data_IF_971380636690
#
_entry.id   IF_971380636690
#
_cell.length_a   1.000
_cell.length_b   1.000
_cell.length_c   1.000
_cell.angle_alpha   90.00
_cell.angle_beta   90.00
_cell.angle_gamma   90.00
#
_symmetry.space_group_name_H-M   'P 1'
#
loop_
_entity.id
_entity.type
_entity.pdbx_description
1 polymer ?
#
# COMPACT_ATOMS: atom_id res chain seq x y z
N UNK A 1 49.20 -26.18 -31.29
CA UNK A 1 48.52 -25.96 -30.36
C UNK A 1 47.34 -27.00 -30.26
N UNK A 2 46.67 -28.16 -29.57
CA UNK A 2 45.92 -28.90 -29.35
C UNK A 2 44.29 -28.84 -29.87
N UNK A 3 44.15 -29.56 -30.55
CA UNK A 3 42.22 -29.20 -31.15
C UNK A 3 41.59 -29.12 -30.12
N UNK A 4 41.78 -29.86 -29.23
CA UNK A 4 40.77 -30.15 -28.10
C UNK A 4 41.15 -29.34 -27.53
N UNK A 5 42.25 -28.60 -26.82
CA UNK A 5 42.31 -27.69 -25.94
C UNK A 5 41.91 -25.90 -26.45
N UNK A 6 41.81 -26.02 -27.89
CA UNK A 6 41.30 -24.42 -28.24
C UNK A 6 39.52 -24.71 -27.92
N UNK A 7 38.77 -25.52 -28.13
CA UNK A 7 37.80 -26.25 -27.81
C UNK A 7 37.11 -25.95 -26.39
N UNK A 8 38.39 -26.30 -25.52
CA UNK A 8 37.84 -26.10 -24.20
C UNK A 8 38.11 -24.68 -23.82
N UNK A 9 38.93 -23.77 -24.09
CA UNK A 9 38.74 -22.60 -24.20
C UNK A 9 37.73 -21.72 -24.83
N UNK A 10 37.22 -22.00 -25.88
CA UNK A 10 36.23 -21.26 -26.60
C UNK A 10 34.55 -21.70 -26.09
N UNK A 11 34.61 -22.99 -24.79
CA UNK A 11 33.41 -23.45 -24.44
C UNK A 11 33.61 -22.32 -23.28
N UNK A 12 34.49 -22.17 -22.55
CA UNK A 12 35.26 -21.33 -20.93
C UNK A 12 34.74 -19.89 -21.66
N UNK A 13 34.96 -19.63 -22.75
CA UNK A 13 34.63 -18.20 -22.95
C UNK A 13 32.75 -17.99 -23.44
N UNK A 14 32.39 -19.19 -23.66
CA UNK A 14 31.06 -18.87 -24.14
C UNK A 14 29.87 -18.99 -22.76
N UNK A 15 30.70 -19.94 -21.62
CA UNK A 15 29.73 -20.11 -20.31
C UNK A 15 29.89 -18.37 -19.63
N UNK A 16 31.29 -17.77 -19.73
CA UNK A 16 31.28 -16.85 -18.89
C UNK A 16 30.28 -15.86 -19.65
N UNK A 17 30.62 -15.64 -20.77
CA UNK A 17 29.63 -14.63 -21.38
C UNK A 17 27.95 -15.14 -21.13
N UNK A 18 27.01 -15.91 -20.70
CA UNK A 18 25.90 -16.44 -20.93
C UNK A 18 26.03 -16.33 -19.51
N UNK A 19 26.41 -16.51 -18.21
CA UNK A 19 26.55 -16.23 -16.91
C UNK A 19 26.37 -15.23 -16.72
N UNK A 20 27.38 -13.78 -17.52
CA UNK A 20 27.02 -12.25 -17.43
C UNK A 20 25.62 -12.04 -17.85
N UNK A 21 25.12 -12.96 -19.14
CA UNK A 21 23.68 -12.67 -19.73
C UNK A 21 22.82 -12.60 -18.49
N UNK A 22 22.75 -13.85 -18.24
CA UNK A 22 21.77 -14.39 -17.26
C UNK A 22 21.76 -13.45 -16.10
N UNK A 23 22.86 -13.06 -15.96
CA UNK A 23 23.49 -12.09 -14.59
C UNK A 23 22.31 -10.91 -14.70
N UNK A 24 22.75 -10.28 -15.67
CA UNK A 24 21.78 -9.01 -16.06
C UNK A 24 20.70 -9.12 -16.02
N UNK A 25 20.28 -9.87 -16.73
CA UNK A 25 18.37 -10.32 -17.15
C UNK A 25 17.97 -10.59 -15.63
N UNK A 26 18.16 -11.55 -14.84
CA UNK A 26 17.96 -11.05 -13.57
C UNK A 26 17.76 -10.60 -12.65
N UNK A 27 18.71 -9.29 -12.93
CA UNK A 27 18.81 -8.02 -12.07
C UNK A 27 17.97 -6.79 -12.74
N UNK A 28 18.05 -7.28 -13.59
CA UNK A 28 16.55 -6.12 -14.82
C UNK A 28 15.53 -6.97 -14.01
N UNK A 29 15.08 -8.24 -14.32
CA UNK A 29 13.70 -8.62 -13.70
C UNK A 29 13.44 -8.49 -12.01
N UNK A 30 14.52 -8.41 -11.52
CA UNK A 30 14.16 -7.92 -9.81
C UNK A 30 13.96 -6.32 -9.54
N UNK A 31 14.46 -5.25 -10.55
CA UNK A 31 14.53 -4.25 -10.57
C UNK A 31 12.78 -3.64 -11.39
N UNK A 32 12.25 -4.37 -12.12
CA UNK A 32 11.03 -4.48 -12.46
C UNK A 32 10.19 -4.97 -11.41
N UNK A 33 9.95 -6.31 -11.13
CA UNK A 33 9.35 -6.78 -10.27
C UNK A 33 9.39 -6.11 -9.04
N UNK A 34 10.31 -5.59 -8.68
CA UNK A 34 10.31 -4.49 -7.17
C UNK A 34 9.09 -3.03 -7.47
N UNK A 35 9.34 -2.48 -8.70
CA UNK A 35 8.73 -1.35 -9.41
C UNK A 35 6.86 -1.79 -9.27
N UNK A 36 6.78 -2.93 -9.59
CA UNK A 36 5.49 -3.64 -9.56
C UNK A 36 4.63 -3.97 -8.77
N UNK A 37 5.63 -4.60 -7.81
CA UNK A 37 5.14 -4.39 -6.04
C UNK A 37 5.12 -3.36 -5.43
N UNK A 38 6.27 -2.42 -6.13
CA UNK A 38 5.68 -1.40 -4.57
C UNK A 38 4.30 -0.14 -5.24
N UNK A 39 4.50 -0.62 -6.23
CA UNK A 39 2.92 0.19 -7.34
C UNK A 39 1.60 -0.71 -6.61
N UNK A 40 1.83 -1.80 -6.28
CA UNK A 40 0.69 -2.90 -6.04
C UNK A 40 0.12 -2.24 -4.49
N UNK A 41 1.30 -2.30 -3.54
CA UNK A 41 1.69 -2.11 -2.53
C UNK A 41 0.59 -0.42 -2.56
N UNK A 42 0.67 0.65 -2.72
CA UNK A 42 0.07 1.44 -2.32
C UNK A 42 -0.95 1.79 -3.36
N UNK A 43 -1.14 0.75 -4.58
CA UNK A 43 -2.83 0.77 -4.48
C UNK A 43 -3.85 -0.02 -3.30
N UNK A 44 -3.07 -0.70 -3.30
CA UNK A 44 -3.81 -2.01 -1.71
C UNK A 44 -4.00 -0.94 -0.85
N UNK A 45 -2.76 -0.17 -0.25
CA UNK A 45 -3.01 0.88 0.71
C UNK A 45 -4.00 1.95 0.85
N UNK A 46 -3.49 2.49 -0.20
CA UNK A 46 -5.11 3.44 -1.24
C UNK A 46 -6.51 2.97 -0.61
N UNK A 47 -6.49 1.86 -1.57
CA UNK A 47 -7.98 0.82 -1.72
C UNK A 47 -8.21 0.50 -0.36
N UNK A 48 -7.10 0.21 1.02
CA UNK A 48 -7.73 -0.59 2.19
C UNK A 48 -8.42 1.23 3.06
N UNK A 49 -7.60 2.02 2.76
CA UNK A 49 -8.00 3.54 3.35
C UNK A 49 -9.23 3.69 2.92
N UNK A 50 -9.12 3.97 1.53
CA UNK A 50 -10.62 4.66 0.97
C UNK A 50 -11.99 3.43 1.90
N UNK A 51 -11.98 2.18 1.74
CA UNK A 51 -13.24 1.80 2.54
C UNK A 51 -12.89 1.65 3.70
N UNK A 52 -12.04 2.25 4.55
CA UNK A 52 -12.44 2.33 6.28
C UNK A 52 -13.16 3.82 6.19
N UNK A 53 -12.74 4.61 4.67
CA UNK A 53 -13.68 6.04 5.24
C UNK A 53 -14.45 5.92 4.75
N UNK A 54 -15.54 4.90 3.81
CA UNK A 54 -16.47 4.69 3.78
C UNK A 54 -17.28 4.35 4.75
N UNK A 55 -16.30 2.89 5.39
CA UNK A 55 -17.13 2.59 6.46
C UNK A 55 -17.26 3.94 7.67
N UNK A 56 -16.34 4.43 7.63
CA UNK A 56 -17.05 6.07 8.44
C UNK A 56 -17.76 6.36 8.17
N UNK A 57 -17.85 6.84 7.21
CA UNK A 57 -19.23 8.07 6.37
C UNK A 57 -20.60 7.22 6.76
N UNK A 58 -20.06 5.47 6.88
CA UNK A 58 -21.75 4.63 6.68
C UNK A 58 -22.02 4.62 7.79
N UNK A 59 -21.44 4.75 9.07
CA UNK A 59 -21.61 4.49 10.66
C UNK A 59 -21.81 6.18 11.24
N UNK A 60 -21.66 7.21 10.64
CA UNK A 60 -21.95 8.52 10.47
C UNK A 60 -23.45 8.58 10.03
N UNK A 61 -23.85 8.26 9.08
CA UNK A 61 -24.94 8.97 8.36
C UNK A 61 -25.97 8.18 9.38
N UNK A 62 -25.79 6.71 9.84
CA UNK A 62 -26.43 5.65 10.47
C UNK A 62 -26.87 6.06 11.89
N UNK A 63 -25.65 7.06 12.14
CA UNK A 63 -25.83 7.62 13.51
C UNK A 63 -27.00 8.55 14.27
N UNK A 64 -27.21 8.94 12.96
CA UNK A 64 -28.14 10.70 13.20
C UNK A 64 -26.90 11.52 14.37
N UNK A 65 -25.74 11.14 14.73
CA UNK A 65 -25.15 12.15 15.52
C UNK A 65 -24.46 13.51 15.07
N UNK A 66 -24.76 14.68 16.18
CA UNK A 66 -23.86 15.75 15.61
C UNK A 66 -22.64 15.53 16.09
N UNK A 67 -22.15 16.70 14.69
CA UNK A 67 -20.49 16.86 14.60
C UNK A 67 -20.04 17.11 16.27
N UNK A 68 -20.77 17.80 16.93
CA UNK A 68 -19.65 17.91 17.90
C UNK A 68 -19.69 16.67 18.73
N UNK A 69 -20.75 15.68 18.98
CA UNK A 69 -21.13 14.30 19.38
C UNK A 69 -19.86 13.34 18.63
N UNK A 70 -19.81 13.65 17.40
CA UNK A 70 -18.58 12.59 16.82
C UNK A 70 -17.26 13.47 17.04
N UNK A 71 -17.26 14.47 17.38
CA UNK A 71 -15.92 14.63 17.97
C UNK A 71 -15.23 14.35 19.04
N UNK A 72 -16.44 14.35 19.67
CA UNK A 72 -16.20 13.73 21.39
C UNK A 72 -15.97 12.24 21.47
N UNK A 73 -16.21 11.72 20.53
CA UNK A 73 -16.59 10.13 20.17
C UNK A 73 -15.32 9.85 19.80
N UNK A 74 -15.50 10.24 18.55
CA UNK A 74 -13.65 9.84 17.56
C UNK A 74 -12.93 10.64 18.24
N UNK A 75 -12.54 11.79 18.84
CA UNK A 75 -11.58 11.97 19.61
C UNK A 75 -10.77 12.15 18.80
N UNK A 76 -11.17 13.43 17.78
CA UNK A 76 -10.91 13.96 16.64
C UNK A 76 -11.83 15.58 16.39
N UNK A 77 -10.91 16.46 15.65
CA UNK A 77 -11.74 17.80 15.80
C UNK A 77 -12.52 18.15 14.73
N UNK A 78 -13.54 18.70 15.18
CA UNK A 78 -14.67 18.58 14.28
C UNK A 78 -14.25 18.90 12.69
N UNK A 79 -13.62 19.91 12.53
CA UNK A 79 -13.48 20.26 10.84
C UNK A 79 -12.52 18.85 10.28
N UNK A 80 -11.74 18.25 11.34
CA UNK A 80 -11.23 17.14 10.84
C UNK A 80 -12.44 15.77 10.22
N UNK A 81 -13.20 16.28 10.94
CA UNK A 81 -14.48 14.97 11.12
C UNK A 81 -15.61 15.61 9.83
N UNK A 82 -15.84 17.04 9.62
CA UNK A 82 -16.28 17.17 8.35
C UNK A 82 -15.54 17.00 6.94
N UNK A 83 -13.73 17.51 7.30
CA UNK A 83 -13.32 16.96 5.68
C UNK A 83 -13.04 15.57 5.28
N UNK A 84 -13.60 14.46 6.44
CA UNK A 84 -13.68 12.70 6.45
C UNK A 84 -14.87 12.73 5.80
N UNK A 85 -15.82 13.75 6.24
CA UNK A 85 -17.10 12.88 5.49
C UNK A 85 -17.02 13.66 4.11
N UNK A 86 -16.36 15.02 4.05
CA UNK A 86 -16.55 15.50 2.87
C UNK A 86 -15.56 15.56 1.38
N UNK A 87 -14.82 14.49 1.31
CA UNK A 87 -14.09 13.84 0.55
C UNK A 87 -12.82 14.36 0.62
N UNK A 88 -12.32 15.56 1.14
CA UNK A 88 -10.88 16.05 1.36
C UNK A 88 -9.61 15.11 2.23
N UNK A 89 -9.62 13.81 2.06
CA UNK A 89 -8.93 13.09 2.93
C UNK A 89 -7.10 12.70 2.70
N UNK A 90 -6.70 13.94 1.76
CA UNK A 90 -5.85 13.69 1.53
C UNK A 90 -4.58 14.71 2.94
N UNK A 91 -4.44 13.45 4.12
CA UNK A 91 -3.34 14.26 4.89
C UNK A 91 -4.12 12.95 6.11
N UNK A 92 -5.07 12.52 6.00
CA UNK A 92 -5.39 11.76 7.59
C UNK A 92 -4.42 10.53 7.26
N UNK A 93 -3.84 10.16 8.59
CA UNK A 93 -3.37 8.60 9.23
C UNK A 93 -4.24 7.83 9.24
N UNK A 94 -3.90 6.50 8.32
CA UNK A 94 -5.01 5.82 8.78
C UNK A 94 -5.40 4.48 10.06
N UNK A 95 -4.57 5.33 11.21
CA UNK A 95 -4.51 4.62 12.45
C UNK A 95 -5.74 5.34 13.00
N UNK A 96 -5.62 6.67 13.19
CA UNK A 96 -6.86 7.56 13.08
C UNK A 96 -8.19 7.46 13.12
N UNK A 97 -8.19 6.92 11.93
CA UNK A 97 -9.52 6.63 10.73
C UNK A 97 -9.94 5.64 11.68
N UNK A 98 -8.85 3.99 11.94
CA UNK A 98 -9.34 2.88 12.30
C UNK A 98 -9.65 3.10 13.63
N UNK A 99 -8.83 4.57 14.78
CA UNK A 99 -9.27 4.28 16.18
C UNK A 99 -10.56 4.98 15.99
N UNK A 100 -11.08 6.34 15.46
CA UNK A 100 -12.46 6.49 15.02
C UNK A 100 -13.39 6.16 15.17
N UNK A 101 -13.15 4.96 14.10
CA UNK A 101 -14.20 3.78 13.77
C UNK A 101 -14.66 3.52 14.80
N UNK A 102 -13.51 2.65 15.56
CA UNK A 102 -14.02 1.84 16.24
C UNK A 102 -14.36 2.12 18.00
N UNK A 103 -14.23 3.32 18.13
CA UNK A 103 -14.64 4.40 19.24
C UNK A 103 -16.22 4.79 19.17
N UNK A 104 -16.48 4.96 17.78
CA UNK A 104 -17.96 5.06 17.32
C UNK A 104 -18.54 4.01 17.33
N UNK A 105 -17.96 2.94 16.63
CA UNK A 105 -18.83 1.34 16.64
C UNK A 105 -18.76 0.85 18.19
N UNK A 106 -18.28 1.36 19.06
CA UNK A 106 -18.32 0.98 20.60
C UNK A 106 -19.30 1.58 21.13
N UNK A 107 -19.90 2.59 20.74
CA UNK A 107 -20.92 3.70 21.50
C UNK A 107 -21.90 3.37 20.60
N UNK A 108 -22.58 2.83 19.26
CA UNK A 108 -23.39 2.72 18.79
C UNK A 108 -24.02 0.92 19.38
N UNK A 109 -22.98 0.14 19.36
CA UNK A 109 -23.41 -1.39 19.93
C UNK A 109 -23.50 -1.20 21.56
N UNK A 110 -23.67 0.10 22.64
CA UNK A 110 -23.58 0.11 23.98
C UNK A 110 -25.58 0.26 23.78
#
# INVERSE_FOLDING_TARGET
MNKLYYKYFLFGICDIIICFALYKMINIYAGILGLFLSNMSKAFYEKSFYKSIDKFKKLVKNSNLSYEQLSYICKMDENDIKILIGNENKGFKAENIKKAIKNLENYLNK
#
